data_IF_215906854700
#
_entry.id   IF_215906854700
#
_cell.length_a   1.000
_cell.length_b   1.000
_cell.length_c   1.000
_cell.angle_alpha   90.00
_cell.angle_beta   90.00
_cell.angle_gamma   90.00
#
_symmetry.space_group_name_H-M   'P 1'
#
loop_
_entity.id
_entity.type
_entity.pdbx_description
1 polymer ?
#
# COMPACT_ATOMS: atom_id res chain seq x y z
N UNK A 1 2.79 -6.71 2.32
CA UNK A 1 3.25 -7.07 3.58
C UNK A 1 2.06 -7.92 4.26
N UNK A 2 0.71 -7.62 4.42
CA UNK A 2 -0.19 -8.36 4.99
C UNK A 2 -0.02 -9.28 4.96
N UNK A 3 -0.08 -9.86 3.51
CA UNK A 3 -0.02 -11.50 3.09
C UNK A 3 1.19 -12.27 3.47
N UNK A 4 2.48 -11.51 3.48
CA UNK A 4 3.97 -12.01 3.56
C UNK A 4 3.87 -12.68 5.30
N UNK A 5 3.04 -11.67 6.03
CA UNK A 5 3.03 -12.12 7.61
C UNK A 5 1.81 -13.04 7.99
N UNK A 6 0.67 -13.07 7.03
CA UNK A 6 0.31 -14.03 7.22
C UNK A 6 0.84 -15.08 6.75
N UNK A 7 1.59 -15.46 5.77
CA UNK A 7 2.11 -16.41 5.03
C UNK A 7 2.86 -17.35 5.60
N UNK A 8 3.57 -16.31 6.63
CA UNK A 8 4.87 -16.50 7.66
C UNK A 8 4.42 -16.96 8.81
N UNK A 9 3.31 -16.71 9.38
CA UNK A 9 2.53 -17.26 10.48
C UNK A 9 2.05 -19.26 10.25
N UNK A 10 2.07 -19.67 9.25
CA UNK A 10 1.52 -20.54 8.62
C UNK A 10 0.32 -20.66 8.58
N UNK A 11 -0.26 -19.48 7.72
CA UNK A 11 -1.92 -19.74 7.31
C UNK A 11 -1.33 -20.08 5.62
N UNK A 12 -2.50 -20.64 5.20
CA UNK A 12 -2.56 -20.96 4.15
C UNK A 12 -3.44 -19.66 2.70
N UNK A 13 -3.31 -19.74 1.97
CA UNK A 13 -3.93 -18.39 0.88
C UNK A 13 -4.96 -19.35 0.17
N UNK A 14 -6.05 -19.93 0.16
CA UNK A 14 -6.84 -20.41 -0.66
C UNK A 14 -7.59 -19.64 -1.32
N UNK A 15 -7.26 -20.03 -3.57
CA UNK A 15 -8.26 -19.18 -4.33
C UNK A 15 -9.21 -19.66 -4.41
N UNK A 16 -10.29 -18.35 -4.28
CA UNK A 16 -11.76 -19.42 -4.63
C UNK A 16 -12.49 -18.49 -5.99
N UNK A 17 -12.25 -19.65 -6.65
CA UNK A 17 -12.55 -19.04 -8.23
C UNK A 17 -14.58 -18.72 -8.29
N UNK A 18 -14.91 -18.93 -7.70
CA UNK A 18 -16.15 -18.58 -7.21
C UNK A 18 -16.68 -17.30 -6.83
N UNK A 19 -16.05 -16.72 -6.31
CA UNK A 19 -15.87 -15.13 -5.07
C UNK A 19 -16.03 -14.33 -5.94
N UNK A 20 -17.01 -13.21 -6.02
CA UNK A 20 -17.15 -12.47 -6.92
C UNK A 20 -16.88 -11.39 -6.58
N UNK A 21 -15.56 -10.30 -7.13
CA UNK A 21 -15.38 -8.75 -6.46
C UNK A 21 -15.48 -7.80 -7.57
N UNK A 22 -16.48 -7.09 -7.69
CA UNK A 22 -16.36 -5.84 -8.24
C UNK A 22 -15.40 -4.96 -7.92
N UNK A 23 -14.79 -4.78 -9.34
CA UNK A 23 -13.21 -3.66 -9.49
C UNK A 23 -13.18 -2.49 -10.76
N UNK A 24 -13.35 -1.34 -10.40
CA UNK A 24 -13.79 -0.73 -11.70
C UNK A 24 -12.32 -0.49 -12.79
N UNK A 25 -12.07 -1.25 -13.37
CA UNK A 25 -11.42 -1.10 -14.43
C UNK A 25 -10.76 0.47 -14.83
N UNK A 26 -9.41 0.51 -15.05
CA UNK A 26 -9.16 1.44 -15.20
C UNK A 26 -9.35 1.69 -16.89
N UNK A 27 -9.45 3.30 -17.34
CA UNK A 27 -10.02 3.04 -18.86
C UNK A 27 -9.16 3.71 -19.71
N UNK A 28 -8.04 4.86 -18.86
CA UNK A 28 -7.53 5.21 -19.79
C UNK A 28 -5.69 5.06 -20.01
N UNK A 29 -4.93 5.25 -20.80
CA UNK A 29 -3.45 4.39 -21.63
C UNK A 29 -2.51 5.20 -19.80
N UNK A 30 -3.02 6.64 -19.52
CA UNK A 30 -2.59 7.12 -18.91
C UNK A 30 -2.56 6.25 -17.09
N UNK A 31 -3.70 6.18 -16.50
CA UNK A 31 -4.17 5.15 -15.73
C UNK A 31 -3.35 3.62 -16.18
N UNK A 32 -3.19 3.18 -16.78
CA UNK A 32 -2.23 2.19 -17.18
C UNK A 32 -1.21 2.01 -16.90
N UNK A 33 -0.11 2.75 -17.68
CA UNK A 33 1.51 3.64 -17.38
C UNK A 33 1.39 3.97 -15.92
N UNK A 34 0.65 4.53 -14.91
CA UNK A 34 0.57 4.92 -13.47
C UNK A 34 0.81 3.62 -12.96
N UNK A 35 -0.21 2.74 -13.50
CA UNK A 35 -0.53 1.11 -12.26
C UNK A 35 0.62 0.29 -12.95
N UNK A 36 1.41 -0.04 -14.11
CA UNK A 36 2.93 -0.41 -14.43
C UNK A 36 3.87 0.19 -13.60
N UNK A 37 3.92 1.37 -13.60
CA UNK A 37 4.99 2.13 -12.48
C UNK A 37 4.96 1.91 -11.11
N UNK A 38 3.60 2.09 -10.80
CA UNK A 38 3.37 1.94 -9.39
C UNK A 38 3.54 0.64 -8.68
N UNK A 39 3.04 -0.36 -9.74
CA UNK A 39 3.19 -2.01 -9.41
C UNK A 39 4.84 -2.49 -9.51
N UNK A 40 5.81 -1.86 -10.09
CA UNK A 40 7.17 -1.84 -10.19
C UNK A 40 7.90 -1.21 -9.05
N UNK A 41 7.76 0.01 -8.51
CA UNK A 41 7.82 0.84 -7.39
C UNK A 41 7.44 -0.17 -6.19
N UNK A 42 6.53 -0.43 -6.20
CA UNK A 42 5.49 -1.13 -4.75
C UNK A 42 5.72 -2.42 -4.58
N UNK A 43 6.44 -3.47 -5.65
CA UNK A 43 6.82 -4.76 -5.83
C UNK A 43 8.75 -4.62 -5.21
N UNK A 44 9.87 -3.16 -5.23
CA UNK A 44 10.76 -3.21 -4.67
C UNK A 44 10.07 -2.63 -3.14
N UNK A 45 10.02 -2.26 -3.18
CA UNK A 45 9.97 -1.30 -1.89
C UNK A 45 9.04 -2.61 -0.74
N UNK A 46 7.99 -3.59 -1.53
CA UNK A 46 7.95 -4.54 -0.30
C UNK A 46 9.08 -5.88 -0.27
N UNK A 47 9.91 -5.75 -1.22
CA UNK A 47 10.85 -7.17 -0.80
C UNK A 47 12.06 -6.12 0.16
N UNK A 48 12.00 -4.94 -0.46
CA UNK A 48 12.89 -4.18 0.77
C UNK A 48 12.32 -4.16 2.21
N UNK A 49 10.87 -4.06 2.35
CA UNK A 49 10.37 -4.42 3.49
C UNK A 49 10.36 -5.36 4.64
N UNK A 50 10.03 -6.63 3.19
CA UNK A 50 10.51 -7.92 4.14
C UNK A 50 12.24 -8.18 4.49
N UNK A 51 12.40 -7.72 3.55
CA UNK A 51 13.87 -7.34 4.06
C UNK A 51 14.72 -7.19 5.12
N UNK A 52 14.07 -5.94 5.36
CA UNK A 52 14.42 -5.29 6.52
C UNK A 52 13.92 -5.68 7.86
N UNK A 53 12.77 -6.24 7.74
CA UNK A 53 12.02 -6.31 8.85
C UNK A 53 11.85 -7.72 9.62
N UNK A 54 12.36 -8.39 8.51
CA UNK A 54 12.16 -10.23 8.76
C UNK A 54 13.69 -10.44 8.53
N UNK A 55 14.56 -10.07 8.23
CA UNK A 55 15.79 -10.22 7.60
C UNK A 55 16.03 -11.93 6.20
N UNK A 56 14.36 -11.34 5.38
CA UNK A 56 14.28 -12.12 4.26
C UNK A 56 15.39 -12.25 2.72
N UNK A 57 16.17 -13.04 2.97
CA UNK A 57 17.24 -12.50 1.49
C UNK A 57 17.15 -12.66 0.27
N UNK A 58 15.86 -13.02 0.27
CA UNK A 58 15.22 -13.79 -0.68
C UNK A 58 14.35 -12.46 -1.43
N UNK A 59 14.31 -11.68 -0.97
CA UNK A 59 13.91 -10.28 -1.39
C UNK A 59 14.72 -9.40 -2.39
N UNK A 60 15.87 -9.60 -1.08
CA UNK A 60 17.30 -8.99 -1.59
C UNK A 60 17.55 -9.64 -2.93
N UNK A 61 17.82 -10.98 -3.02
CA UNK A 61 18.18 -11.47 -4.31
C UNK A 61 17.00 -11.32 -5.58
N UNK A 62 15.52 -11.06 -5.06
CA UNK A 62 15.04 -10.92 -6.35
C UNK A 62 14.78 -9.65 -6.99
N UNK A 63 15.08 -8.61 -5.53
CA UNK A 63 15.76 -7.26 -6.67
C UNK A 63 17.48 -7.16 -7.28
N UNK A 64 18.05 -7.38 -6.90
CA UNK A 64 19.47 -7.16 -7.06
C UNK A 64 20.03 -8.70 -8.67
N UNK A 65 19.52 -9.46 -8.63
CA UNK A 65 19.58 -10.42 -9.70
C UNK A 65 18.58 -10.85 -10.26
N UNK A 66 17.08 -11.26 -9.65
CA UNK A 66 16.06 -11.72 -10.66
C UNK A 66 15.29 -10.88 -11.41
N UNK A 67 15.34 -9.52 -11.20
CA UNK A 67 14.56 -8.35 -11.66
C UNK A 67 15.27 -7.68 -12.83
N UNK A 68 16.71 -7.78 -12.66
CA UNK A 68 18.01 -7.30 -13.72
C UNK A 68 17.85 -8.45 -14.88
N UNK A 69 17.88 -9.55 -14.49
CA UNK A 69 17.90 -10.72 -15.51
C UNK A 69 16.74 -10.58 -16.51
N UNK A 70 15.05 -10.15 -15.98
CA UNK A 70 14.39 -10.08 -16.57
C UNK A 70 14.34 -8.75 -17.31
N UNK A 71 14.38 -7.60 -17.02
CA UNK A 71 14.94 -6.53 -17.89
C UNK A 71 15.38 -6.82 -19.14
N UNK A 72 16.91 -7.29 -18.51
CA UNK A 72 17.68 -7.95 -19.91
C UNK A 72 17.46 -8.87 -20.86
N UNK A 73 16.63 -9.69 -20.88
CA UNK A 73 15.78 -10.54 -21.57
C UNK A 73 14.73 -9.59 -22.05
N UNK A 74 13.97 -8.99 -21.61
CA UNK A 74 12.92 -8.50 -22.52
C UNK A 74 13.81 -7.61 -22.95
N UNK A 75 14.56 -6.66 -23.47
CA UNK A 75 15.47 -6.12 -24.03
C UNK A 75 16.21 -7.08 -24.75
N UNK A 76 16.60 -8.37 -24.77
CA UNK A 76 17.26 -8.77 -26.00
C UNK A 76 16.06 -9.76 -26.74
N UNK A 77 14.93 -9.77 -26.53
CA UNK A 77 13.71 -10.05 -26.55
C UNK A 77 13.35 -9.19 -27.79
N UNK A 78 13.23 -7.80 -27.67
CA UNK A 78 13.16 -6.75 -28.11
C UNK A 78 14.40 -6.48 -29.66
N UNK A 79 15.65 -7.17 -29.11
CA UNK A 79 16.16 -6.73 -30.01
C UNK A 79 16.90 -7.85 -31.81
N UNK A 80 16.03 -9.12 -30.86
CA UNK A 80 15.33 -10.20 -31.81
C UNK A 80 14.84 -10.03 -32.50
N UNK A 81 13.82 -9.04 -32.23
CA UNK A 81 12.27 -8.49 -33.24
C UNK A 81 11.14 -9.45 -32.68
N UNK A 82 11.60 -10.57 -31.50
CA UNK A 82 10.62 -11.57 -30.95
C UNK A 82 9.25 -11.03 -30.13
N UNK A 83 9.24 -9.96 -29.65
CA UNK A 83 8.56 -9.29 -28.45
C UNK A 83 8.02 -7.70 -29.03
N UNK A 84 6.70 -7.67 -29.18
CA UNK A 84 5.73 -6.45 -29.39
C UNK A 84 5.98 -5.66 -28.17
N UNK A 85 6.14 -5.86 -27.12
CA UNK A 85 6.43 -5.05 -25.93
C UNK A 85 7.01 -3.71 -26.40
N UNK A 86 6.60 -2.93 -26.00
CA UNK A 86 6.95 -1.31 -26.52
C UNK A 86 8.27 -0.81 -25.55
N UNK A 87 9.15 -0.21 -26.20
CA UNK A 87 10.18 -0.14 -25.66
C UNK A 87 10.31 0.63 -24.33
N UNK A 88 9.47 2.17 -24.05
CA UNK A 88 8.91 3.05 -23.33
C UNK A 88 7.90 2.19 -22.04
N UNK A 89 7.69 1.28 -22.51
CA UNK A 89 6.97 0.64 -21.08
C UNK A 89 8.07 -0.62 -20.20
N UNK A 90 8.96 -0.51 -20.81
CA UNK A 90 10.14 -1.36 -20.15
C UNK A 90 10.96 -0.19 -18.99
N UNK A 91 10.83 1.20 -20.01
CA UNK A 91 12.06 1.68 -19.13
C UNK A 91 11.06 2.58 -18.24
N UNK A 92 9.48 2.87 -18.18
CA UNK A 92 8.53 2.84 -17.16
C UNK A 92 8.53 2.04 -16.46
N UNK A 93 8.73 0.58 -16.27
CA UNK A 93 8.50 0.07 -15.37
C UNK A 93 10.48 -0.32 -14.49
N UNK A 94 11.41 0.28 -15.12
CA UNK A 94 12.58 0.57 -15.02
C UNK A 94 12.86 1.49 -13.84
N UNK A 95 12.16 2.95 -14.52
CA UNK A 95 11.97 3.55 -13.65
C UNK A 95 11.32 3.61 -12.21
N UNK A 96 9.88 2.67 -12.40
CA UNK A 96 9.51 2.25 -11.10
C UNK A 96 10.34 1.47 -10.17
N UNK A 97 11.17 0.86 -10.54
CA UNK A 97 12.16 -0.05 -9.89
C UNK A 97 12.96 1.01 -9.38
N UNK A 98 13.82 1.39 -9.86
CA UNK A 98 14.80 2.44 -9.26
C UNK A 98 13.73 3.76 -8.07
N UNK A 99 12.64 3.94 -8.50
CA UNK A 99 12.21 4.75 -7.19
C UNK A 99 11.83 3.78 -6.10
N UNK A 100 11.90 2.51 -6.29
CA UNK A 100 11.18 1.63 -5.85
C UNK A 100 11.85 1.75 -3.97
N UNK A 101 13.42 2.24 -3.67
CA UNK A 101 14.18 2.14 -2.17
C UNK A 101 13.70 3.57 -1.74
N UNK A 102 13.10 5.26 -2.52
CA UNK A 102 12.37 6.68 -2.76
C UNK A 102 11.25 5.93 -1.94
N UNK A 103 10.62 4.87 -2.85
CA UNK A 103 8.98 5.35 -2.35
C UNK A 103 8.96 4.65 -0.55
N UNK A 104 9.89 3.53 -0.16
CA UNK A 104 10.34 2.95 1.26
C UNK A 104 10.49 4.19 2.34
N UNK A 105 11.38 4.73 1.81
CA UNK A 105 12.03 5.65 2.25
C UNK A 105 10.70 6.85 3.04
N UNK A 106 9.86 7.42 1.63
CA UNK A 106 8.57 8.47 1.57
C UNK A 106 8.35 7.69 2.74
N UNK A 107 7.48 6.35 2.51
CA UNK A 107 6.51 5.55 3.34
C UNK A 107 6.60 5.55 4.53
N UNK A 108 8.00 4.83 5.02
CA UNK A 108 8.61 4.97 6.58
C UNK A 108 8.36 6.24 7.01
N UNK A 109 9.19 7.84 6.35
CA UNK A 109 9.11 8.98 6.98
C UNK A 109 7.14 9.62 7.19
N UNK A 110 6.58 8.92 6.31
CA UNK A 110 5.02 8.91 6.45
C UNK A 110 4.41 8.80 7.55
N UNK A 111 4.77 7.29 7.73
CA UNK A 111 4.25 6.72 9.01
C UNK A 111 5.00 7.16 10.40
N UNK A 112 6.04 7.45 10.05
CA UNK A 112 7.02 8.44 11.46
C UNK A 112 6.15 9.81 11.77
N UNK A 113 5.99 10.45 10.55
CA UNK A 113 5.19 11.44 10.84
C UNK A 113 3.61 11.52 11.59
N UNK A 114 3.08 10.51 10.76
CA UNK A 114 1.18 10.27 10.89
C UNK A 114 0.84 9.57 12.05
N UNK A 115 1.98 8.86 12.84
CA UNK A 115 1.78 7.55 13.62
C UNK A 115 1.22 6.63 12.99
N UNK A 116 1.27 5.18 13.90
CA UNK A 116 0.52 3.68 13.33
C UNK A 116 -0.92 3.89 13.43
N UNK A 117 -1.28 3.21 12.68
CA UNK A 117 -2.88 3.18 12.62
C UNK A 117 -3.12 2.05 14.55
N UNK A 118 -3.79 2.23 15.09
CA UNK A 118 -4.59 1.64 16.27
C UNK A 118 -4.73 0.22 16.05
N UNK A 119 -4.10 -0.89 16.75
CA UNK A 119 -4.49 -1.93 16.59
C UNK A 119 -6.13 -2.36 15.96
N UNK A 120 -6.30 -3.32 15.22
CA UNK A 120 -7.94 -3.48 14.53
C UNK A 120 -8.58 -3.97 16.19
N UNK A 121 -9.80 -3.49 16.15
CA UNK A 121 -10.24 -3.60 17.36
C UNK A 121 -11.84 -4.51 16.34
N UNK A 122 -12.02 -5.71 16.89
CA UNK A 122 -12.88 -6.71 16.52
C UNK A 122 -14.38 -5.79 16.65
N UNK A 123 -15.27 -6.37 15.80
CA UNK A 123 -16.13 -5.63 15.90
C UNK A 123 -17.63 -5.59 16.94
N UNK A 124 -17.08 -6.84 17.45
CA UNK A 124 -17.85 -6.90 18.71
C UNK A 124 -17.43 -5.81 20.08
N UNK A 125 -16.20 -5.56 19.95
CA UNK A 125 -15.59 -4.39 20.96
C UNK A 125 -16.02 -3.09 20.67
N UNK A 126 -16.44 -2.79 18.89
CA UNK A 126 -16.14 -1.41 18.76
C UNK A 126 -17.38 -0.86 19.52
N UNK A 127 -18.97 -1.44 19.72
CA UNK A 127 -20.09 -0.42 20.20
C UNK A 127 -20.06 -0.19 21.48
N UNK A 128 -19.56 -0.63 22.53
CA UNK A 128 -18.79 0.43 23.58
C UNK A 128 -17.87 1.01 23.83
N UNK A 129 -17.06 1.72 22.22
CA UNK A 129 -16.49 2.71 22.59
C UNK A 129 -17.39 3.97 21.76
N UNK A 130 -18.12 3.36 21.13
CA UNK A 130 -19.27 4.42 20.18
C UNK A 130 -20.06 4.84 21.36
N UNK A 131 -20.75 4.27 22.93
CA UNK A 131 -21.41 4.83 23.27
C UNK A 131 -20.43 5.44 24.58
N UNK A 132 -19.24 5.55 24.61
CA UNK A 132 -18.32 6.42 25.31
C UNK A 132 -17.59 7.33 24.57
N UNK A 133 -17.29 7.47 23.20
CA UNK A 133 -17.85 8.20 22.86
C UNK A 133 -18.16 9.45 22.76
N UNK A 134 -19.61 9.40 22.33
CA UNK A 134 -20.92 10.04 21.97
C UNK A 134 -20.86 10.41 23.90
N UNK A 135 -20.84 9.56 25.27
CA UNK A 135 -20.71 10.24 26.50
C UNK A 135 -19.72 11.35 26.48
N UNK A 136 -18.85 11.10 26.14
CA UNK A 136 -17.46 12.04 26.32
C UNK A 136 -17.82 13.56 25.63
N UNK A 137 -18.54 13.29 24.19
CA UNK A 137 -18.62 14.34 23.49
C UNK A 137 -19.62 15.17 24.37
N UNK A 138 -20.95 14.57 24.56
CA UNK A 138 -22.18 15.54 25.64
C UNK A 138 -21.72 16.02 26.26
N UNK A 139 -20.53 15.87 27.23
CA UNK A 139 -19.98 16.29 28.30
C UNK A 139 -19.12 17.91 27.71
N UNK A 140 -18.49 17.43 26.72
CA UNK A 140 -17.66 18.88 26.03
C UNK A 140 -18.44 19.62 25.71
N UNK A 141 -19.87 19.14 25.15
CA UNK A 141 -20.73 20.17 24.76
C UNK A 141 -21.21 20.63 26.14
N UNK A 142 -21.92 20.40 26.83
CA UNK A 142 -22.57 20.49 27.97
C UNK A 142 -21.45 21.76 28.84
N UNK A 143 -19.94 21.33 28.84
CA UNK A 143 -19.12 22.55 29.03
C UNK A 143 -18.83 23.43 28.51
N UNK A 144 -18.73 23.61 27.38
CA UNK A 144 -18.90 24.37 26.22
C UNK A 144 -20.43 25.72 26.35
N UNK A 145 -21.17 25.38 26.74
CA UNK A 145 -22.35 26.12 26.60
C UNK A 145 -22.93 26.92 27.68
N UNK A 146 -22.42 26.28 28.84
CA UNK A 146 -22.05 27.19 29.60
C UNK A 146 -21.57 28.70 29.97
N UNK A 147 -20.87 28.58 29.01
CA UNK A 147 -19.64 29.75 28.82
C UNK A 147 -20.08 30.76 27.88
N UNK A 148 -20.79 30.74 27.14
CA UNK A 148 -21.62 31.54 26.03
C UNK A 148 -22.53 32.44 26.74
N UNK A 149 -22.39 33.79 27.12
CA UNK A 149 -23.01 34.87 27.70
C UNK A 149 -24.24 34.86 26.84
N UNK A 150 -25.48 34.97 27.50
CA UNK A 150 -26.72 35.39 26.00
C UNK A 150 -26.90 36.70 26.18
N UNK A 151 -26.29 37.19 24.31
CA UNK A 151 -26.91 38.20 23.80
C UNK A 151 -28.08 38.25 23.50
N UNK A 152 -28.98 38.77 23.27
CA UNK A 152 -30.25 39.01 23.52
C UNK A 152 -30.34 40.00 22.33
N UNK A 153 -30.69 39.84 21.00
CA UNK A 153 -30.79 40.69 20.11
C UNK A 153 -31.84 42.14 20.58
N UNK A 154 -31.42 43.16 20.67
CA UNK A 154 -32.17 44.36 20.39
C UNK A 154 -33.19 44.62 18.79
#
# INVERSE_FOLDING_TARGET
YMFYKVLKAGYTICYQADAYVWHKHRSTMAALYKQIYDYSRGGVAYHLTTWLHDSDWRGLRRIAVEIPKVFCWHIKEKLRRRSNYPLFLIWLEFKGYLAGPWAYWCSHRRVKKLGKSNSYLPLNERHHLSTKLDVDSESYLTETLQIIPSEQPQ
#
